data_IF_157913505727
#
_entry.id   IF_157913505727
#
_cell.length_a   1.000
_cell.length_b   1.000
_cell.length_c   1.000
_cell.angle_alpha   90.00
_cell.angle_beta   90.00
_cell.angle_gamma   90.00
#
_symmetry.space_group_name_H-M   'P 1'
#
loop_
_entity.id
_entity.type
_entity.pdbx_description
1 polymer ?
#
# COMPACT_ATOMS: atom_id res chain seq x y z
N UNK A 1 12.10 -26.69 -5.39
CA UNK A 1 11.09 -25.35 -5.72
C UNK A 1 10.68 -24.92 -4.54
N UNK A 2 11.24 -24.01 -3.31
CA UNK A 2 10.72 -23.73 -2.34
C UNK A 2 10.38 -22.29 -2.54
N UNK A 3 9.01 -22.47 -2.23
CA UNK A 3 8.07 -20.99 -1.96
C UNK A 3 8.27 -20.76 -0.63
N UNK A 4 9.00 -19.36 -0.53
CA UNK A 4 8.74 -18.34 0.21
C UNK A 4 7.71 -17.99 0.51
N UNK A 5 7.51 -17.22 1.68
CA UNK A 5 6.14 -16.80 2.02
C UNK A 5 5.56 -15.51 1.15
N UNK A 6 6.87 -14.42 0.75
CA UNK A 6 6.71 -13.39 -0.03
C UNK A 6 6.09 -14.03 -2.03
N UNK A 7 7.32 -14.95 -2.25
CA UNK A 7 6.28 -16.00 -3.35
C UNK A 7 5.19 -16.35 -3.45
N UNK A 8 4.52 -16.80 -2.18
CA UNK A 8 3.11 -17.29 -1.73
C UNK A 8 2.10 -16.25 -1.70
N UNK A 9 2.93 -14.94 -0.91
CA UNK A 9 1.95 -13.19 -0.74
C UNK A 9 1.57 -12.58 -1.58
N UNK A 10 3.03 -12.26 -2.70
CA UNK A 10 2.98 -11.46 -3.43
C UNK A 10 2.59 -11.84 -5.20
N UNK A 11 3.08 -13.49 -5.17
CA UNK A 11 3.67 -13.82 -6.41
C UNK A 11 4.76 -14.29 -6.32
N UNK A 12 5.25 -14.65 -7.81
CA UNK A 12 6.93 -14.56 -8.11
C UNK A 12 7.03 -13.22 -9.18
N UNK A 13 7.62 -12.44 -8.98
CA UNK A 13 8.06 -11.94 -10.36
C UNK A 13 9.12 -12.52 -11.50
N UNK A 14 9.49 -11.45 -12.56
CA UNK A 14 9.51 -12.01 -13.79
C UNK A 14 11.19 -12.21 -13.04
N UNK A 15 11.99 -13.25 -13.91
CA UNK A 15 13.60 -13.66 -13.67
C UNK A 15 14.17 -11.95 -14.15
N UNK A 16 14.22 -10.64 -13.19
CA UNK A 16 15.16 -9.68 -13.42
C UNK A 16 16.69 -9.57 -13.83
N UNK A 17 17.12 -10.68 -13.58
CA UNK A 17 18.84 -10.56 -13.89
C UNK A 17 18.59 -11.48 -15.21
N UNK A 18 18.09 -12.73 -15.75
CA UNK A 18 17.53 -12.76 -17.35
C UNK A 18 17.35 -11.46 -17.79
N UNK A 19 16.40 -10.39 -18.03
CA UNK A 19 16.13 -9.30 -18.11
C UNK A 19 17.42 -8.63 -18.72
N UNK A 20 18.04 -8.31 -17.33
CA UNK A 20 19.40 -7.75 -16.90
C UNK A 20 20.28 -8.38 -18.45
N UNK A 21 20.65 -9.49 -18.35
CA UNK A 21 21.57 -10.25 -19.31
C UNK A 21 21.19 -10.58 -20.57
N UNK A 22 20.10 -10.18 -21.14
CA UNK A 22 19.22 -9.79 -21.82
C UNK A 22 20.66 -8.92 -23.36
N UNK A 23 20.70 -9.45 -24.61
CA UNK A 23 21.00 -8.68 -25.51
C UNK A 23 20.19 -7.71 -25.86
N UNK A 24 20.97 -6.65 -26.63
CA UNK A 24 20.00 -5.10 -26.50
C UNK A 24 19.15 -5.39 -27.97
N UNK A 25 19.21 -6.74 -28.49
CA UNK A 25 17.85 -7.12 -29.13
C UNK A 25 16.67 -7.69 -28.84
N UNK A 26 17.34 -8.68 -27.70
CA UNK A 26 16.63 -9.49 -26.73
C UNK A 26 15.91 -8.10 -25.63
N UNK A 27 16.51 -7.53 -25.40
CA UNK A 27 15.99 -5.98 -24.40
C UNK A 27 14.71 -5.24 -24.99
N UNK A 28 15.00 -4.88 -25.92
CA UNK A 28 13.88 -4.37 -26.67
C UNK A 28 12.92 -5.13 -27.05
N UNK A 29 12.94 -6.18 -27.11
CA UNK A 29 11.76 -7.22 -27.23
C UNK A 29 11.25 -7.67 -26.43
N UNK A 30 11.57 -7.85 -25.53
CA UNK A 30 11.43 -8.03 -24.06
C UNK A 30 10.23 -6.99 -23.28
N UNK A 31 11.35 -5.42 -23.66
CA UNK A 31 10.51 -4.05 -23.23
C UNK A 31 9.00 -4.15 -23.86
N UNK A 32 9.09 -4.40 -25.47
CA UNK A 32 7.77 -4.23 -26.46
C UNK A 32 6.45 -5.33 -25.77
N UNK A 33 6.88 -6.46 -25.59
CA UNK A 33 6.27 -7.00 -25.00
C UNK A 33 5.18 -6.64 -23.52
N UNK A 34 6.49 -5.98 -22.93
CA UNK A 34 6.16 -5.39 -21.27
C UNK A 34 5.15 -4.55 -21.30
N UNK A 35 5.36 -3.59 -22.34
CA UNK A 35 4.70 -2.18 -22.58
C UNK A 35 2.98 -2.67 -23.44
N UNK A 36 3.26 -3.44 -24.13
CA UNK A 36 1.98 -3.76 -24.71
C UNK A 36 1.10 -4.71 -23.96
N UNK A 37 1.93 -5.20 -23.21
CA UNK A 37 0.74 -6.41 -22.13
C UNK A 37 -0.48 -5.48 -21.69
N UNK A 38 -2.01 -5.94 -21.79
CA UNK A 38 -3.13 -5.74 -21.09
C UNK A 38 -3.72 -7.05 -20.84
N UNK A 39 -4.16 -7.02 -19.90
CA UNK A 39 -4.50 -6.06 -18.76
C UNK A 39 -3.03 -5.92 -18.02
N UNK A 40 -2.46 -4.66 -17.19
CA UNK A 40 -1.42 -4.76 -16.75
C UNK A 40 -0.91 -5.38 -15.40
N UNK A 41 0.35 -5.78 -15.35
CA UNK A 41 0.08 -6.41 -14.57
C UNK A 41 1.54 -5.78 -13.33
N UNK A 42 1.55 -5.66 -11.87
CA UNK A 42 2.36 -5.37 -10.83
C UNK A 42 3.84 -6.05 -11.77
N UNK A 43 3.98 -6.88 -11.81
CA UNK A 43 5.21 -7.57 -12.21
C UNK A 43 5.95 -6.81 -13.57
N UNK A 44 4.84 -6.46 -14.51
CA UNK A 44 5.07 -5.29 -15.75
C UNK A 44 6.06 -4.25 -15.16
N UNK A 45 5.67 -3.70 -14.11
CA UNK A 45 5.66 -1.97 -13.77
C UNK A 45 7.20 -2.04 -13.14
N UNK A 46 7.39 -3.22 -12.33
CA UNK A 46 8.99 -3.70 -11.96
C UNK A 46 9.70 -4.42 -12.98
N UNK A 47 9.74 -5.26 -14.35
CA UNK A 47 10.30 -5.25 -15.00
C UNK A 47 10.70 -3.94 -16.09
N UNK A 48 9.94 -3.09 -16.36
CA UNK A 48 10.11 -1.61 -17.04
C UNK A 48 10.53 -1.28 -16.22
N UNK A 49 10.74 -0.81 -14.78
CA UNK A 49 11.54 -0.64 -13.69
C UNK A 49 12.94 -0.90 -14.19
N UNK A 50 12.89 -1.71 -13.93
CA UNK A 50 14.98 -2.48 -14.06
C UNK A 50 15.46 -2.26 -16.06
N UNK A 51 14.30 -1.98 -16.81
CA UNK A 51 15.03 -1.62 -18.21
C UNK A 51 14.95 -0.11 -18.47
N UNK A 52 14.15 1.04 -17.84
CA UNK A 52 14.73 1.77 -17.67
C UNK A 52 15.05 2.89 -18.78
N UNK A 53 14.31 2.43 -20.17
CA UNK A 53 14.79 2.91 -21.12
C UNK A 53 13.63 4.39 -21.26
N UNK A 54 13.49 5.15 -21.97
CA UNK A 54 12.24 6.30 -22.21
C UNK A 54 11.45 5.73 -22.68
N UNK A 55 11.09 4.79 -22.91
CA UNK A 55 10.18 4.05 -23.72
C UNK A 55 8.94 3.34 -22.45
N UNK A 56 9.97 2.57 -21.49
CA UNK A 56 9.75 1.99 -20.24
C UNK A 56 8.67 3.03 -19.47
N UNK A 57 10.11 3.80 -19.40
CA UNK A 57 9.10 5.32 -18.17
C UNK A 57 8.22 5.77 -18.80
N UNK A 58 7.81 6.05 -19.99
CA UNK A 58 6.63 6.21 -20.41
C UNK A 58 5.53 5.44 -20.33
N UNK A 59 5.35 4.04 -20.32
CA UNK A 59 4.73 2.92 -20.20
C UNK A 59 4.48 3.10 -18.79
N UNK A 60 5.27 3.38 -17.95
CA UNK A 60 5.31 3.20 -15.95
C UNK A 60 4.33 4.39 -15.71
N UNK A 61 4.58 5.92 -16.74
CA UNK A 61 4.44 6.95 -15.85
C UNK A 61 2.53 7.11 -16.26
N UNK A 62 2.69 6.67 -17.55
CA UNK A 62 0.99 5.97 -17.85
C UNK A 62 -0.21 4.76 -16.81
N UNK A 63 0.80 4.13 -16.18
CA UNK A 63 0.28 3.37 -15.46
C UNK A 63 0.09 3.52 -13.75
N UNK A 64 0.50 4.92 -13.75
CA UNK A 64 -0.42 5.90 -12.32
C UNK A 64 -1.11 5.80 -12.42
N UNK A 65 -1.84 5.94 -13.25
CA UNK A 65 -3.85 5.74 -13.44
C UNK A 65 -4.56 4.95 -13.98
N UNK A 66 -3.38 3.50 -13.67
CA UNK A 66 -4.22 2.07 -13.92
C UNK A 66 -5.29 1.96 -13.30
N UNK A 67 -6.04 1.49 -13.59
CA UNK A 67 -7.78 1.16 -12.90
C UNK A 67 -6.93 0.02 -11.58
N UNK A 68 -6.45 -0.66 -11.91
CA UNK A 68 -5.76 -1.81 -10.60
C UNK A 68 -5.07 -1.28 -9.97
N UNK A 69 -5.48 -1.07 -8.61
CA UNK A 69 -4.54 -0.85 -7.65
C UNK A 69 -3.21 -1.33 -7.33
N UNK A 70 -3.14 -3.01 -7.88
CA UNK A 70 -1.66 -3.53 -7.52
C UNK A 70 -0.54 -2.66 -8.62
N UNK A 71 -1.19 -2.38 -9.64
CA UNK A 71 -0.26 -1.81 -10.50
C UNK A 71 0.14 -0.18 -9.94
N UNK A 72 -0.88 0.64 -10.06
CA UNK A 72 -0.69 1.65 -9.10
C UNK A 72 0.37 1.81 -7.89
N UNK A 73 0.34 1.29 -6.92
CA UNK A 73 0.89 0.60 -5.68
C UNK A 73 2.31 0.27 -6.31
N UNK A 74 2.77 -0.59 -7.86
CA UNK A 74 4.18 -1.06 -8.23
C UNK A 74 4.44 -0.07 -8.38
N UNK A 75 3.95 1.45 -9.28
CA UNK A 75 4.81 2.32 -9.63
C UNK A 75 5.36 3.20 -8.62
N UNK A 76 4.38 3.17 -7.59
CA UNK A 76 4.82 4.29 -6.57
C UNK A 76 5.80 3.26 -5.92
N UNK A 77 6.05 2.21 -5.88
CA UNK A 77 7.42 1.01 -5.28
C UNK A 77 8.49 1.14 -6.46
N UNK A 78 8.29 0.89 -7.22
CA UNK A 78 9.63 0.18 -8.18
C UNK A 78 10.06 1.52 -9.52
N UNK A 79 9.29 2.54 -9.03
CA UNK A 79 9.46 3.61 -9.48
C UNK A 79 9.53 5.05 -9.28
N UNK A 80 9.28 5.20 -7.72
CA UNK A 80 8.96 6.07 -7.39
C UNK A 80 9.62 7.97 -7.98
N UNK A 81 10.94 7.45 -8.45
CA UNK A 81 11.48 8.81 -9.27
C UNK A 81 11.00 9.47 -10.44
N UNK A 82 9.84 8.60 -11.14
CA UNK A 82 8.86 8.94 -12.33
C UNK A 82 8.00 9.45 -12.24
N UNK A 83 7.39 9.36 -10.38
CA UNK A 83 5.97 9.81 -10.20
C UNK A 83 6.15 11.45 -8.61
N UNK A 84 5.61 12.34 -8.88
CA UNK A 84 5.74 13.13 -7.90
C UNK A 84 5.50 12.63 -6.48
N UNK A 85 5.69 12.97 -5.17
CA UNK A 85 4.86 12.67 -4.08
C UNK A 85 3.60 12.92 -3.65
N UNK A 86 3.15 14.12 -4.28
CA UNK A 86 1.70 14.06 -4.30
C UNK A 86 0.74 12.90 -5.14
N UNK A 87 1.29 12.06 -6.49
CA UNK A 87 0.62 11.01 -7.03
C UNK A 87 1.22 9.74 -6.30
N UNK A 88 2.25 9.60 -5.68
CA UNK A 88 2.52 8.73 -4.39
C UNK A 88 1.34 8.80 -3.18
N UNK A 89 1.00 9.85 -3.00
CA UNK A 89 -0.27 10.31 -1.91
C UNK A 89 -1.00 9.69 -1.85
N UNK A 90 -1.42 10.39 -3.26
CA UNK A 90 -3.15 10.18 -4.17
C UNK A 90 -3.35 8.38 -4.35
N UNK A 91 -2.19 8.23 -4.78
CA UNK A 91 -2.38 6.66 -4.93
C UNK A 91 -2.89 5.71 -3.78
N UNK A 92 -1.56 5.94 -2.72
CA UNK A 92 -1.89 4.92 -0.85
C UNK A 92 -3.19 5.84 -0.97
N UNK A 93 -3.36 6.88 -0.53
CA UNK A 93 -4.61 7.15 -0.32
C UNK A 93 -6.10 7.06 -0.51
N UNK A 94 -6.12 6.64 -1.92
CA UNK A 94 -7.18 5.81 -2.80
C UNK A 94 -7.37 4.53 -2.60
N UNK A 95 -5.98 3.71 -1.81
CA UNK A 95 -6.14 2.44 -1.87
C UNK A 95 -6.49 2.17 -0.70
N UNK A 96 -5.83 2.66 0.06
CA UNK A 96 -6.53 2.43 1.94
C UNK A 96 -8.12 3.20 1.81
N UNK A 97 -8.54 4.06 0.89
CA UNK A 97 -10.40 3.97 1.10
C UNK A 97 -10.83 2.76 0.28
N UNK A 98 -10.36 2.21 -0.30
CA UNK A 98 -11.31 1.03 -1.16
C UNK A 98 -10.97 0.14 -1.17
N UNK A 99 -9.71 -0.23 -0.90
CA UNK A 99 -8.95 -1.65 -0.87
C UNK A 99 -8.90 -2.83 -0.02
N UNK A 100 -9.54 -4.09 -0.46
CA UNK A 100 -9.41 -5.36 0.75
C UNK A 100 -8.05 -5.75 1.02
N UNK A 101 -7.52 -6.61 2.19
CA UNK A 101 -6.81 -7.26 2.38
C UNK A 101 -6.40 -8.03 1.05
N UNK A 102 -4.91 -8.26 0.92
CA UNK A 102 -4.80 -9.16 -0.27
C UNK A 102 -5.31 -8.74 -2.18
N UNK A 103 -5.78 -7.63 -1.72
CA UNK A 103 -6.18 -6.87 -3.19
C UNK A 103 -5.29 -5.52 -3.84
N UNK A 104 -4.26 -5.22 -2.76
CA UNK A 104 -3.34 -4.43 -2.69
C UNK A 104 -3.55 -3.47 -1.31
N UNK A 105 -4.41 -3.87 -0.28
CA UNK A 105 -4.10 -3.17 0.56
C UNK A 105 -2.80 -3.41 1.85
N UNK A 106 -2.77 -4.63 1.51
CA UNK A 106 -1.03 -5.42 2.22
C UNK A 106 -0.31 -4.21 1.56
N UNK A 107 0.12 -4.89 0.64
CA UNK A 107 1.45 -3.56 -0.09
C UNK A 107 1.19 -2.28 -0.01
N UNK A 108 0.36 -1.30 0.19
CA UNK A 108 0.17 -0.30 0.54
C UNK A 108 0.78 -0.05 1.74
N UNK A 109 0.31 -0.87 2.69
CA UNK A 109 0.72 -0.64 4.26
C UNK A 109 2.06 -1.05 4.27
N UNK A 110 2.65 -1.78 3.50
CA UNK A 110 4.12 -1.55 3.39
C UNK A 110 4.98 -0.48 2.87
N UNK A 111 4.59 0.17 1.78
CA UNK A 111 4.95 1.41 1.28
C UNK A 111 4.56 2.39 2.47
N UNK A 112 3.77 2.51 3.12
CA UNK A 112 3.02 3.25 4.29
C UNK A 112 4.12 3.46 5.62
N UNK A 113 4.40 2.40 5.87
CA UNK A 113 5.61 2.02 6.66
C UNK A 113 7.02 3.03 6.60
N UNK A 114 7.11 3.11 5.42
CA UNK A 114 8.48 4.04 5.01
C UNK A 114 8.19 5.26 4.53
N UNK A 115 6.56 5.46 3.81
CA UNK A 115 6.49 6.59 2.96
C UNK A 115 4.71 7.12 3.66
N UNK A 116 4.91 8.07 5.04
CA UNK A 116 3.62 8.52 5.86
C UNK A 116 3.00 9.76 6.28
N UNK A 117 3.13 10.88 4.81
CA UNK A 117 3.01 11.95 5.18
C UNK A 117 1.38 12.10 5.31
N UNK A 118 1.16 13.38 6.12
CA UNK A 118 0.03 13.72 7.23
C UNK A 118 -1.25 13.30 6.34
N UNK A 119 -1.58 13.42 5.16
CA UNK A 119 -2.39 13.34 4.35
C UNK A 119 -2.42 11.43 4.31
N UNK A 120 -1.76 10.80 4.37
CA UNK A 120 -1.74 9.21 4.81
C UNK A 120 -2.24 8.98 6.18
N UNK A 121 -1.74 9.42 6.66
CA UNK A 121 -1.90 9.32 8.45
C UNK A 121 -3.25 9.68 8.64
N UNK A 122 -3.94 10.64 8.37
CA UNK A 122 -5.32 11.27 7.99
C UNK A 122 -6.44 10.22 7.67
N UNK A 123 -5.69 9.33 6.51
CA UNK A 123 -6.73 8.23 5.87
C UNK A 123 -6.56 7.04 6.67
N UNK A 124 -5.99 6.83 7.28
CA UNK A 124 -5.35 5.57 8.28
C UNK A 124 -6.76 5.81 9.61
N UNK A 125 -6.32 7.11 10.26
CA UNK A 125 -7.45 7.91 11.51
C UNK A 125 -8.88 7.35 11.14
N UNK A 126 -9.00 8.49 9.83
CA UNK A 126 -10.47 8.29 9.09
C UNK A 126 -11.08 7.12 9.06
N UNK A 127 -9.98 5.76 8.64
CA UNK A 127 -10.30 5.02 8.32
C UNK A 127 -10.80 3.22 9.19
N UNK A 128 -10.34 3.82 10.83
CA UNK A 128 -10.73 3.28 12.03
C UNK A 128 -12.04 3.67 12.32
N UNK A 129 -12.66 4.43 11.58
CA UNK A 129 -14.43 5.07 12.10
C UNK A 129 -15.11 4.33 11.00
N UNK A 130 -14.64 4.00 9.76
CA UNK A 130 -15.30 3.61 8.43
C UNK A 130 -15.37 2.86 7.64
N UNK A 131 -13.91 1.67 8.15
CA UNK A 131 -13.55 0.44 7.91
C UNK A 131 -13.86 -0.38 8.94
N UNK A 132 -13.66 -1.72 8.35
CA UNK A 132 -14.28 -2.86 9.82
C UNK A 132 -13.70 -3.78 9.15
N UNK A 133 -13.70 -4.75 10.52
CA UNK A 133 -13.05 -6.24 10.67
C UNK A 133 -11.29 -6.06 10.52
N UNK A 134 -10.70 -6.95 9.83
CA UNK A 134 -9.05 -7.13 9.65
C UNK A 134 -8.98 -5.70 9.43
N UNK A 135 -9.30 -4.86 8.55
CA UNK A 135 -8.70 -3.60 7.89
C UNK A 135 -8.62 -2.68 8.94
N UNK A 136 -9.92 -2.34 9.77
CA UNK A 136 -9.93 -1.43 10.82
C UNK A 136 -8.30 -1.92 12.16
N UNK A 137 -8.30 -3.04 11.93
CA UNK A 137 -7.36 -3.65 13.15
C UNK A 137 -5.72 -3.15 12.50
N UNK A 138 -5.57 -3.36 10.89
CA UNK A 138 -4.35 -2.92 10.16
C UNK A 138 -4.26 -1.59 10.58
N UNK A 139 -4.84 -0.88 10.05
CA UNK A 139 -4.54 0.39 10.19
C UNK A 139 -4.57 1.20 11.70
N UNK A 140 -5.18 0.49 12.95
CA UNK A 140 -4.39 0.84 14.47
C UNK A 140 -3.24 0.74 14.84
N UNK A 141 -3.18 -0.90 14.50
CA UNK A 141 -1.50 -1.40 14.41
C UNK A 141 -0.53 -0.09 13.74
N UNK A 142 -0.70 0.13 12.29
CA UNK A 142 -0.19 0.50 11.75
C UNK A 142 0.10 2.28 12.26
N UNK A 143 -0.66 2.66 12.89
CA UNK A 143 -0.86 4.39 13.07
C UNK A 143 -0.17 3.68 15.06
N UNK A 144 0.17 3.07 15.27
CA UNK A 144 1.15 2.69 16.65
C UNK A 144 2.08 2.79 16.42
N UNK A 145 2.52 2.50 14.80
CA UNK A 145 4.16 1.95 14.31
C UNK A 145 4.46 3.77 14.20
N UNK A 146 3.73 4.02 13.68
CA UNK A 146 3.82 5.50 12.79
C UNK A 146 4.11 6.59 14.62
N UNK A 147 3.08 6.40 14.88
CA UNK A 147 3.16 7.38 16.14
C UNK A 147 4.25 7.25 17.32
N UNK A 148 5.23 5.76 17.26
CA UNK A 148 6.56 5.41 17.85
C UNK A 148 6.07 5.13 19.34
N UNK A 149 4.63 4.11 19.12
CA UNK A 149 4.09 2.91 20.21
C UNK A 149 4.04 1.75 20.26
N UNK A 150 5.04 1.66 19.01
CA UNK A 150 4.99 -0.25 18.40
C UNK A 150 6.52 0.23 18.30
N UNK A 151 7.14 -1.15 18.29
CA UNK A 151 8.89 -1.08 17.38
C UNK A 151 9.15 -1.49 16.22
N UNK A 152 7.54 -2.03 15.59
CA UNK A 152 7.38 -2.79 14.16
C UNK A 152 5.68 -2.85 14.00
N UNK A 153 5.87 -2.83 13.19
CA UNK A 153 4.31 -2.75 12.47
C UNK A 153 3.16 -4.24 13.14
N UNK A 154 2.45 -4.14 13.66
CA UNK A 154 1.59 -5.38 14.29
C UNK A 154 2.36 -5.99 15.52
N UNK A 155 3.32 -5.18 16.34
CA UNK A 155 3.46 -5.70 17.43
C UNK A 155 2.49 -6.35 18.12
N UNK A 156 2.86 -7.54 18.73
CA UNK A 156 2.21 -8.44 19.32
C UNK A 156 1.72 -8.69 20.53
N UNK A 157 2.58 -8.00 21.30
CA UNK A 157 1.95 -6.90 22.85
C UNK A 157 0.84 -6.84 22.81
N UNK A 158 1.05 -5.78 21.86
CA UNK A 158 -0.43 -4.53 21.40
C UNK A 158 -2.03 -4.86 20.84
N UNK A 159 -1.25 -6.62 20.33
CA UNK A 159 -2.26 -7.13 19.53
C UNK A 159 -3.27 -7.46 20.30
N UNK A 160 -3.89 -7.48 21.80
CA UNK A 160 -4.89 -7.59 21.96
C UNK A 160 -5.78 -6.10 22.47
N UNK A 161 -4.80 -5.02 22.15
CA UNK A 161 -5.96 -4.29 21.98
C UNK A 161 -6.06 -3.59 20.30
N UNK A 162 -5.08 -4.18 19.43
CA UNK A 162 -5.56 -3.70 18.27
C UNK A 162 -6.99 -4.54 17.84
N UNK A 163 -7.15 -5.76 18.31
CA UNK A 163 -8.01 -6.92 18.11
C UNK A 163 -9.76 -6.07 18.50
N UNK A 164 -9.88 -4.91 19.38
CA UNK A 164 -10.84 -4.64 19.56
C UNK A 164 -11.33 -4.03 18.72
N UNK A 165 -10.94 -3.39 17.81
CA UNK A 165 -11.03 -3.11 16.43
C UNK A 165 -11.42 -3.92 15.11
N UNK A 166 -11.76 -5.17 15.55
CA UNK A 166 -12.01 -6.60 14.76
C UNK A 166 -13.76 -6.53 15.07
N UNK A 167 -14.58 -5.61 15.04
CA UNK A 167 -15.82 -5.72 15.34
C UNK A 167 -16.84 -4.77 14.54
N UNK A 168 -18.28 -5.12 13.83
CA UNK A 168 -18.82 -4.53 13.43
C UNK A 168 -20.03 -3.89 14.17
N UNK A 169 -19.64 -3.74 15.48
CA UNK A 169 -20.34 -2.89 16.23
C UNK A 169 -19.32 -1.14 16.30
N UNK A 170 -20.47 -0.26 15.42
CA UNK A 170 -20.03 1.17 15.70
C UNK A 170 -19.79 1.59 17.10
N UNK A 171 -20.21 1.34 18.02
CA UNK A 171 -20.49 1.96 19.74
C UNK A 171 -19.07 1.23 19.98
N UNK A 172 -18.37 0.12 20.18
CA UNK A 172 -17.52 -0.76 20.63
C UNK A 172 -16.21 -0.29 20.04
N UNK A 173 -16.19 0.16 17.83
CA UNK A 173 -15.27 0.71 17.11
C UNK A 173 -15.11 2.06 17.83
N UNK A 174 -16.21 2.80 18.41
CA UNK A 174 -15.39 4.16 18.27
C UNK A 174 -14.85 4.27 20.11
N UNK A 175 -15.26 3.87 20.79
CA UNK A 175 -14.63 3.34 21.95
C UNK A 175 -13.25 2.60 21.55
N UNK A 176 -13.18 1.78 21.06
CA UNK A 176 -11.31 1.64 20.64
C UNK A 176 -10.82 2.70 20.08
N UNK A 177 -11.56 3.32 19.60
CA UNK A 177 -10.74 4.65 18.69
C UNK A 177 -10.40 5.77 19.33
N UNK A 178 -11.39 5.81 20.56
CA UNK A 178 -11.12 6.95 21.75
C UNK A 178 -9.81 6.60 22.42
N UNK A 179 -10.09 5.31 23.14
CA UNK A 179 -8.46 4.96 23.62
C UNK A 179 -7.40 5.16 22.53
N UNK A 180 -7.39 4.60 21.79
CA UNK A 180 -6.44 4.77 20.54
C UNK A 180 -5.64 6.02 20.48
N UNK A 181 -6.75 6.89 20.41
CA UNK A 181 -7.03 8.69 19.91
C UNK A 181 -5.88 9.55 21.85
N UNK A 182 -6.22 8.91 22.84
CA UNK A 182 -5.76 8.86 23.54
C UNK A 182 -4.70 8.86 23.73
N UNK A 183 -4.06 7.56 23.66
CA UNK A 183 -2.69 6.71 23.91
C UNK A 183 -1.76 7.47 22.48
N UNK A 184 -2.61 7.75 21.54
CA UNK A 184 -1.26 8.58 20.57
C UNK A 184 -1.29 9.93 20.19
N UNK A 185 -2.07 10.66 21.43
CA UNK A 185 -2.44 12.40 22.17
C UNK A 185 -3.10 12.50 20.59
N UNK A 186 -3.65 12.03 19.80
CA UNK A 186 -4.79 12.86 19.02
C UNK A 186 -6.03 13.21 19.22
N UNK A 187 -6.30 14.44 18.70
CA UNK A 187 -7.93 14.96 19.21
C UNK A 187 -9.14 14.02 18.41
N UNK A 188 -9.74 13.81 19.23
CA UNK A 188 -10.61 12.76 18.45
C UNK A 188 -11.95 13.42 18.16
N UNK A 189 -11.46 14.60 18.74
CA UNK A 189 -13.36 15.72 18.07
C UNK A 189 -12.78 16.45 16.55
N UNK A 190 -11.79 16.08 15.85
CA UNK A 190 -11.31 16.55 14.26
C UNK A 190 -11.74 15.37 13.86
N UNK A 191 -12.60 13.97 14.11
CA UNK A 191 -12.83 12.83 13.09
C UNK A 191 -14.42 12.30 13.91
N UNK A 192 -14.81 12.49 14.99
CA UNK A 192 -16.00 12.29 15.27
C UNK A 192 -17.29 12.95 14.70
N UNK A 193 -17.61 13.12 13.03
CA UNK A 193 -18.66 13.83 12.81
C UNK A 193 -19.90 14.13 14.30
N UNK A 194 -20.06 15.29 14.60
CA UNK A 194 -21.33 15.44 15.65
C UNK A 194 -22.40 15.39 14.18
N UNK A 195 -22.87 14.09 14.44
CA UNK A 195 -24.63 14.05 13.53
C UNK A 195 -25.20 15.58 14.42
N UNK A 196 -25.81 16.04 13.57
CA UNK A 196 -26.79 17.23 13.56
C UNK A 196 -28.10 16.23 13.06
#
# INVERSE_FOLDING_TARGET
MTIDYEKWHDGMSYDLEAIKQASPNESGKIEQILVDHIPKDWRDIEALAQIDTPNAQKAIKKAVRDPNPKVQIAVARFAPKLISDRQKTQSLVRILQNEKIFDGLSQALDEVEEYHPEEITEELIKGLLSREGEVAVLFAAMLFYIYGKAKEPFDMNQRPFFLTFNTKNKIERLSAFLELCKQLKINPEKYITKNK
#
